data_IF_275070867199
#
_entry.id   IF_275070867199
#
_cell.length_a   1.000
_cell.length_b   1.000
_cell.length_c   1.000
_cell.angle_alpha   90.00
_cell.angle_beta   90.00
_cell.angle_gamma   90.00
#
_symmetry.space_group_name_H-M   'P 1'
#
loop_
_entity.id
_entity.type
_entity.pdbx_description
1 polymer ?
#
# COMPACT_ATOMS: atom_id res chain seq x y z
N UNK A 1 18.30 5.92 -2.21
CA UNK A 1 18.14 5.96 -0.66
C UNK A 1 19.58 6.21 0.03
N UNK A 2 19.91 7.58 0.34
CA UNK A 2 21.22 6.96 0.45
C UNK A 2 21.09 6.44 2.26
N UNK A 3 22.15 5.58 2.32
CA UNK A 3 22.21 4.89 3.38
C UNK A 3 23.06 5.90 4.42
N UNK A 4 22.35 6.24 5.80
CA UNK A 4 22.92 6.46 6.76
C UNK A 4 24.27 6.71 7.17
N UNK A 5 25.07 7.63 6.58
CA UNK A 5 26.69 7.06 7.35
C UNK A 5 26.37 6.67 8.89
N UNK A 6 27.46 5.68 8.97
CA UNK A 6 27.37 5.07 10.27
C UNK A 6 28.07 5.92 11.46
N UNK A 7 27.77 6.74 11.86
CA UNK A 7 28.04 7.21 12.92
C UNK A 7 28.97 6.73 13.87
N UNK A 8 30.31 7.08 14.01
CA UNK A 8 30.84 6.13 15.21
C UNK A 8 30.09 6.53 16.95
N UNK A 9 30.44 5.86 17.20
CA UNK A 9 29.53 5.73 18.51
C UNK A 9 30.60 5.35 19.69
N UNK A 10 31.04 6.33 20.12
CA UNK A 10 32.29 6.30 21.31
C UNK A 10 31.48 5.90 22.86
N UNK A 11 31.96 5.43 24.04
CA UNK A 11 31.57 5.24 24.72
C UNK A 11 33.07 5.35 25.95
N UNK A 12 31.85 6.30 27.09
CA UNK A 12 32.89 7.05 27.95
C UNK A 12 32.28 6.98 29.44
N UNK A 13 32.96 7.05 30.30
CA UNK A 13 32.37 7.27 31.56
C UNK A 13 32.34 8.56 32.15
N UNK A 14 31.45 8.67 33.38
CA UNK A 14 30.87 9.57 33.22
C UNK A 14 32.37 10.80 33.67
N UNK A 15 33.01 10.34 34.82
CA UNK A 15 34.27 11.10 35.37
C UNK A 15 34.84 11.42 34.21
N UNK A 16 35.22 10.71 32.93
CA UNK A 16 35.52 11.42 31.79
C UNK A 16 35.12 12.16 30.90
N UNK A 17 33.72 12.35 30.95
CA UNK A 17 32.66 13.18 30.63
C UNK A 17 32.86 14.35 30.72
N UNK A 18 32.95 14.38 32.22
CA UNK A 18 32.76 15.98 32.85
C UNK A 18 34.11 16.48 32.79
N UNK A 19 34.99 16.03 32.80
CA UNK A 19 36.25 16.46 32.91
C UNK A 19 36.43 17.00 31.55
N UNK A 20 35.93 16.62 30.48
CA UNK A 20 36.34 17.14 28.88
C UNK A 20 34.95 17.64 28.30
N UNK A 21 34.07 18.27 29.03
CA UNK A 21 32.93 18.12 28.42
C UNK A 21 32.74 19.23 27.52
N UNK A 22 33.50 20.39 27.61
CA UNK A 22 33.87 21.52 26.30
C UNK A 22 34.16 20.58 25.03
N UNK A 23 35.04 19.97 25.34
CA UNK A 23 35.63 19.45 24.01
C UNK A 23 34.71 18.13 23.25
N UNK A 24 34.31 17.70 24.33
CA UNK A 24 32.90 16.73 23.80
C UNK A 24 31.88 17.43 23.27
N UNK A 25 31.27 18.58 23.44
CA UNK A 25 30.05 19.37 22.74
C UNK A 25 31.29 19.93 20.99
N UNK A 26 32.46 20.23 21.06
CA UNK A 26 32.73 20.35 19.99
C UNK A 26 33.12 19.19 19.39
N UNK A 27 33.52 18.35 19.45
CA UNK A 27 33.31 16.60 18.42
C UNK A 27 32.19 16.34 18.11
N UNK A 28 31.32 16.04 18.98
CA UNK A 28 30.01 16.12 18.49
C UNK A 28 29.19 16.95 17.59
N UNK A 29 29.20 18.56 17.75
CA UNK A 29 29.13 19.17 16.54
C UNK A 29 29.74 19.34 15.30
N UNK A 30 30.75 18.72 15.31
CA UNK A 30 31.33 18.61 14.04
C UNK A 30 31.68 17.65 13.65
N UNK A 31 31.93 16.69 14.10
CA UNK A 31 32.51 15.41 13.20
C UNK A 31 31.24 14.50 13.78
N UNK A 32 30.03 15.15 14.26
CA UNK A 32 28.76 14.20 14.11
C UNK A 32 28.96 12.86 14.60
N UNK A 33 29.94 12.78 15.97
CA UNK A 33 30.10 11.67 16.94
C UNK A 33 28.63 11.76 17.79
N UNK A 34 28.55 10.27 18.08
CA UNK A 34 27.66 9.96 19.03
C UNK A 34 28.63 9.40 20.40
N UNK A 35 28.06 10.13 21.14
CA UNK A 35 28.96 9.98 22.77
C UNK A 35 27.94 9.19 23.71
N UNK A 36 28.52 7.85 24.38
CA UNK A 36 27.55 7.48 25.44
C UNK A 36 28.18 7.31 26.96
N UNK A 37 27.64 7.96 27.29
CA UNK A 37 28.29 8.40 28.89
C UNK A 37 27.69 7.25 29.54
N UNK A 38 28.71 6.61 30.63
CA UNK A 38 28.26 5.20 31.11
C UNK A 38 28.55 5.90 33.19
N UNK A 39 27.97 5.17 33.84
CA UNK A 39 28.48 5.12 34.45
C UNK A 39 28.51 3.97 35.79
N UNK A 40 29.77 3.00 35.85
CA UNK A 40 29.96 1.68 36.59
C UNK A 40 29.89 0.84 35.45
N UNK A 41 30.06 1.16 33.99
CA UNK A 41 29.35 0.44 32.83
C UNK A 41 27.99 -0.20 32.44
N UNK A 42 27.58 1.20 33.21
CA UNK A 42 25.87 1.05 32.93
C UNK A 42 25.54 2.01 32.38
N UNK A 43 24.97 2.08 31.04
CA UNK A 43 24.75 3.64 30.01
C UNK A 43 23.73 4.15 30.33
N UNK A 44 23.89 5.43 30.81
CA UNK A 44 22.91 6.41 31.62
C UNK A 44 22.67 7.61 30.42
N UNK A 45 23.21 8.18 29.60
CA UNK A 45 22.79 9.24 28.82
C UNK A 45 23.77 9.13 27.51
N UNK A 46 23.74 9.85 26.19
CA UNK A 46 24.06 9.93 25.09
C UNK A 46 24.15 11.58 24.95
N UNK A 47 25.21 12.02 24.76
CA UNK A 47 25.39 13.32 23.69
C UNK A 47 25.53 13.26 22.14
N UNK A 48 24.23 13.78 21.60
CA UNK A 48 24.32 13.70 19.95
C UNK A 48 23.81 15.04 19.73
N UNK A 49 24.85 15.08 18.25
CA UNK A 49 24.29 15.91 17.52
C UNK A 49 23.02 16.31 17.16
N UNK A 50 22.40 18.08 17.53
CA UNK A 50 21.08 18.57 17.25
C UNK A 50 20.52 17.81 15.68
N UNK A 51 21.21 17.44 14.93
CA UNK A 51 20.29 17.03 13.66
C UNK A 51 19.92 15.54 14.40
N UNK A 52 20.47 14.50 14.96
CA UNK A 52 19.94 13.14 15.27
C UNK A 52 18.78 13.28 15.76
N UNK A 53 18.46 14.58 17.00
CA UNK A 53 17.42 15.02 17.77
C UNK A 53 16.41 15.10 17.20
N UNK A 54 16.46 16.49 15.82
CA UNK A 54 15.36 16.69 15.09
C UNK A 54 14.91 15.60 14.27
N UNK A 55 15.71 14.86 13.61
CA UNK A 55 15.71 13.84 12.89
C UNK A 55 14.52 12.91 13.64
N UNK A 56 15.02 12.74 14.76
CA UNK A 56 14.31 11.52 15.96
C UNK A 56 12.51 12.33 15.97
N UNK A 57 12.48 13.76 16.27
CA UNK A 57 11.34 14.32 16.59
C UNK A 57 10.65 14.43 15.36
N UNK A 58 10.87 14.72 14.16
CA UNK A 58 10.24 14.82 13.35
C UNK A 58 9.69 12.79 12.36
N UNK A 59 10.87 11.34 12.93
CA UNK A 59 10.17 10.61 12.54
C UNK A 59 9.10 10.34 13.72
N UNK A 60 9.44 10.51 15.26
CA UNK A 60 8.11 10.56 16.01
C UNK A 60 7.06 11.13 15.51
N UNK A 61 6.87 12.38 14.73
CA UNK A 61 5.59 13.08 14.68
C UNK A 61 4.76 12.42 13.40
N UNK A 62 5.96 11.97 12.44
CA UNK A 62 4.98 11.00 11.16
C UNK A 62 4.78 9.65 11.92
N UNK A 63 5.26 9.53 12.74
CA UNK A 63 4.62 7.95 13.26
C UNK A 63 3.40 8.32 14.24
N UNK A 64 3.19 8.68 15.00
CA UNK A 64 1.98 9.75 15.43
C UNK A 64 0.89 9.84 14.71
N UNK A 65 1.20 10.16 13.49
CA UNK A 65 0.08 10.49 12.69
C UNK A 65 -0.40 9.08 11.72
N UNK A 66 0.67 8.48 11.47
CA UNK A 66 0.64 7.21 10.77
C UNK A 66 -0.34 5.87 12.12
N UNK A 67 0.19 6.24 12.81
CA UNK A 67 -0.60 5.22 14.11
C UNK A 67 -2.13 5.47 14.05
N UNK A 68 -2.42 6.81 14.10
CA UNK A 68 -3.88 7.74 14.19
C UNK A 68 -4.70 7.08 12.95
N UNK A 69 -4.22 7.39 11.60
CA UNK A 69 -4.33 6.78 10.33
C UNK A 69 -4.55 5.06 10.63
N UNK A 70 -3.53 4.30 10.64
CA UNK A 70 -3.92 2.75 10.81
C UNK A 70 -5.12 2.75 12.24
N UNK A 71 -4.58 3.04 13.03
CA UNK A 71 -6.34 2.53 14.52
C UNK A 71 -7.57 2.64 14.01
N UNK A 72 -7.73 4.34 13.22
CA UNK A 72 -9.06 4.95 12.69
C UNK A 72 -9.26 3.60 11.66
N UNK A 73 -8.63 3.20 10.70
CA UNK A 73 -8.60 2.24 9.33
C UNK A 73 -9.25 0.76 10.44
N UNK A 74 -8.37 0.23 11.80
CA UNK A 74 -8.46 -1.13 11.99
C UNK A 74 -10.06 -0.94 12.93
N UNK A 75 -10.43 0.11 13.27
CA UNK A 75 -11.74 0.08 13.82
C UNK A 75 -13.03 -0.27 13.52
N UNK A 76 -12.54 -0.22 11.96
CA UNK A 76 -13.99 -0.54 11.01
C UNK A 76 -13.86 -2.47 10.66
N UNK A 77 -12.85 -2.78 11.36
CA UNK A 77 -12.57 -3.94 11.32
C UNK A 77 -12.35 -5.12 12.35
N UNK A 78 -12.44 -4.32 13.61
CA UNK A 78 -12.62 -5.28 14.55
C UNK A 78 -13.82 -5.80 15.25
N UNK A 79 -14.45 -6.30 14.05
CA UNK A 79 -16.24 -6.84 14.46
C UNK A 79 -15.85 -7.95 13.29
N UNK A 80 -15.26 -8.08 12.06
CA UNK A 80 -15.80 -8.86 10.75
C UNK A 80 -14.58 -10.42 11.15
N UNK A 81 -15.30 -11.05 11.38
CA UNK A 81 -14.76 -12.43 11.34
C UNK A 81 -13.96 -12.93 9.94
N UNK A 82 -13.27 -14.17 10.12
CA UNK A 82 -12.70 -14.49 9.39
C UNK A 82 -13.49 -15.14 7.93
N UNK A 83 -14.13 -15.51 8.13
CA UNK A 83 -15.54 -16.02 7.53
C UNK A 83 -15.87 -14.68 6.65
N UNK A 84 -16.53 -14.12 7.23
CA UNK A 84 -17.17 -12.57 6.46
C UNK A 84 -16.15 -11.98 5.65
N UNK A 85 -14.46 -12.00 5.92
CA UNK A 85 -13.48 -11.57 5.16
C UNK A 85 -13.82 -12.47 4.07
N UNK A 86 -13.43 -13.30 4.13
CA UNK A 86 -13.30 -14.82 3.00
C UNK A 86 -14.58 -14.52 2.15
N UNK A 87 -15.49 -14.61 2.29
CA UNK A 87 -16.96 -14.31 1.68
C UNK A 87 -16.96 -13.23 0.77
N UNK A 88 -16.38 -11.93 0.98
CA UNK A 88 -16.61 -10.64 0.59
C UNK A 88 -15.21 -11.16 -0.68
N UNK A 89 -13.84 -11.13 -0.33
CA UNK A 89 -12.99 -11.35 -0.78
C UNK A 89 -13.51 -12.39 -2.19
N UNK A 90 -14.68 -13.70 -1.76
CA UNK A 90 -14.67 -14.40 -2.83
C UNK A 90 -15.85 -14.13 -3.93
N UNK A 91 -16.62 -13.08 -3.11
CA UNK A 91 -17.37 -12.18 -3.76
C UNK A 91 -17.12 -11.27 -4.86
N UNK A 92 -16.24 -10.64 -4.52
CA UNK A 92 -15.61 -9.58 -5.68
C UNK A 92 -14.70 -10.52 -6.68
N UNK A 93 -13.56 -11.56 -6.25
CA UNK A 93 -12.99 -12.15 -7.04
C UNK A 93 -14.19 -12.91 -8.09
N UNK A 94 -15.07 -13.44 -7.58
CA UNK A 94 -16.23 -13.84 -8.62
C UNK A 94 -16.83 -12.80 -9.81
N UNK A 95 -16.90 -11.28 -8.92
CA UNK A 95 -17.26 -10.31 -9.87
C UNK A 95 -16.25 -10.03 -10.97
N UNK A 96 -15.26 -9.80 -10.76
CA UNK A 96 -14.15 -9.52 -11.53
C UNK A 96 -13.90 -10.71 -12.21
N UNK A 97 -13.90 -12.21 -11.69
CA UNK A 97 -13.78 -13.14 -12.90
C UNK A 97 -14.56 -12.71 -13.97
N UNK A 98 -16.17 -12.89 -13.98
CA UNK A 98 -17.65 -12.54 -14.71
C UNK A 98 -16.96 -11.49 -15.35
N UNK A 99 -16.61 -10.37 -14.81
CA UNK A 99 -15.98 -9.45 -15.89
C UNK A 99 -15.11 -9.75 -16.86
N UNK A 100 -13.64 -10.52 -16.34
CA UNK A 100 -12.98 -10.91 -17.67
C UNK A 100 -13.44 -11.52 -18.34
N UNK A 101 -14.38 -12.82 -17.87
CA UNK A 101 -14.93 -13.76 -18.87
C UNK A 101 -16.02 -13.07 -20.51
N UNK A 102 -16.53 -11.32 -20.01
CA UNK A 102 -17.33 -11.30 -20.36
C UNK A 102 -16.53 -10.14 -21.53
N UNK A 103 -15.81 -9.84 -21.08
CA UNK A 103 -14.79 -8.94 -22.02
C UNK A 103 -14.18 -10.16 -22.67
N UNK A 104 -13.53 -11.13 -22.74
CA UNK A 104 -12.89 -12.08 -23.35
C UNK A 104 -14.06 -12.21 -24.32
N UNK A 105 -15.26 -12.89 -23.89
CA UNK A 105 -16.43 -13.01 -24.70
C UNK A 105 -16.73 -12.46 -26.34
N UNK A 106 -16.60 -10.59 -25.95
CA UNK A 106 -16.62 -9.55 -26.60
C UNK A 106 -15.56 -9.57 -27.74
N UNK A 107 -14.21 -9.76 -27.13
CA UNK A 107 -13.21 -9.81 -28.13
C UNK A 107 -13.30 -10.95 -28.86
N UNK A 108 -13.61 -12.29 -28.43
CA UNK A 108 -13.61 -13.18 -29.31
C UNK A 108 -14.72 -13.25 -30.48
N UNK A 109 -16.23 -12.56 -29.91
CA UNK A 109 -17.01 -12.63 -30.89
C UNK A 109 -16.71 -11.18 -31.96
N UNK A 110 -16.20 -10.02 -31.63
CA UNK A 110 -15.21 -9.17 -32.78
C UNK A 110 -14.32 -9.71 -33.88
N UNK A 111 -13.02 -10.66 -33.11
CA UNK A 111 -12.46 -11.33 -34.00
C UNK A 111 -13.46 -12.05 -35.00
N UNK A 112 -14.21 -13.28 -34.81
CA UNK A 112 -15.19 -13.90 -35.47
C UNK A 112 -16.27 -12.85 -36.65
N UNK A 113 -16.51 -11.96 -36.05
CA UNK A 113 -17.02 -10.61 -37.12
C UNK A 113 -16.58 -10.18 -37.92
N UNK A 114 -15.52 -9.55 -37.59
CA UNK A 114 -14.20 -8.30 -38.28
C UNK A 114 -13.30 -8.55 -37.56
N UNK A 115 -12.58 -9.48 -38.19
CA UNK A 115 -11.27 -10.00 -37.66
C UNK A 115 -9.79 -8.51 -37.87
N UNK A 116 -10.46 -7.27 -38.47
CA UNK A 116 -9.72 -5.97 -38.46
C UNK A 116 -10.34 -4.84 -37.95
N UNK A 117 -11.68 -5.42 -37.26
CA UNK A 117 -11.73 -4.77 -36.14
C UNK A 117 -11.22 -3.48 -35.46
N UNK A 118 -9.92 -4.21 -35.27
CA UNK A 118 -9.10 -3.55 -34.35
C UNK A 118 -8.03 -2.78 -35.04
N UNK A 119 -7.95 -2.96 -35.94
CA UNK A 119 -7.58 -2.09 -36.95
C UNK A 119 -8.36 -0.84 -37.61
N UNK A 120 -9.61 -0.90 -37.12
CA UNK A 120 -10.69 -0.08 -37.76
C UNK A 120 -10.39 1.22 -36.80
N UNK A 121 -11.03 2.52 -37.60
CA UNK A 121 -11.58 3.51 -36.61
C UNK A 121 -12.28 3.14 -35.26
N UNK A 122 -12.19 3.94 -33.94
CA UNK A 122 -12.69 4.01 -32.98
C UNK A 122 -14.55 3.60 -33.41
N UNK A 123 -14.50 4.58 -33.85
CA UNK A 123 -16.32 4.45 -34.30
C UNK A 123 -16.69 3.09 -34.64
N UNK A 124 -16.32 2.29 -35.50
CA UNK A 124 -16.74 1.16 -36.14
C UNK A 124 -16.52 0.16 -34.46
N UNK A 125 -15.68 0.02 -34.12
CA UNK A 125 -15.47 -0.62 -33.10
C UNK A 125 -16.43 -0.44 -32.01
N UNK A 126 -16.52 0.66 -32.03
CA UNK A 126 -17.92 1.18 -30.60
C UNK A 126 -18.85 0.51 -31.47
N UNK A 127 -19.29 0.83 -32.71
CA UNK A 127 -20.32 0.18 -33.45
C UNK A 127 -21.28 -1.50 -33.22
N UNK A 128 -19.55 -1.81 -33.43
CA UNK A 128 -19.33 -3.21 -34.13
C UNK A 128 -19.91 -4.38 -31.93
N UNK A 129 -18.85 -3.42 -30.98
CA UNK A 129 -19.53 -3.97 -29.61
C UNK A 129 -20.70 -3.40 -29.47
N UNK A 130 -21.28 -2.43 -29.70
CA UNK A 130 -22.93 -2.26 -29.31
C UNK A 130 -24.19 -3.57 -29.65
N UNK A 131 -23.34 -3.31 -30.93
CA UNK A 131 -23.95 -4.54 -31.57
C UNK A 131 -24.22 -6.03 -30.92
N UNK A 132 -22.99 -6.58 -30.67
CA UNK A 132 -22.59 -7.60 -30.33
C UNK A 132 -23.55 -7.67 -28.74
N UNK A 133 -23.02 -6.52 -28.08
CA UNK A 133 -24.26 -5.82 -26.49
C UNK A 133 -25.64 -6.14 -26.52
N UNK A 134 -26.22 -5.73 -27.75
CA UNK A 134 -27.44 -5.91 -27.80
C UNK A 134 -28.29 -7.25 -28.08
N UNK A 135 -27.23 -8.15 -28.68
CA UNK A 135 -27.73 -9.51 -29.23
C UNK A 135 -27.55 -10.19 -28.38
N UNK A 136 -26.73 -10.12 -27.52
CA UNK A 136 -26.40 -10.95 -26.39
C UNK A 136 -27.47 -10.69 -24.86
N UNK A 137 -28.04 -9.24 -25.30
CA UNK A 137 -29.16 -8.93 -23.98
C UNK A 137 -30.77 -9.57 -24.77
N UNK A 138 -30.92 -9.72 -26.01
CA UNK A 138 -32.12 -10.19 -26.74
C UNK A 138 -31.94 -11.86 -26.16
N UNK A 139 -30.68 -12.61 -26.01
CA UNK A 139 -30.63 -13.91 -25.80
C UNK A 139 -30.82 -14.15 -24.61
N UNK A 140 -30.46 -13.49 -23.37
CA UNK A 140 -30.79 -13.19 -22.25
C UNK A 140 -32.36 -13.50 -22.06
N UNK A 141 -32.89 -12.33 -22.70
CA UNK A 141 -34.17 -12.11 -22.34
C UNK A 141 -35.25 -13.34 -22.75
N UNK A 142 -34.91 -13.27 -23.48
CA UNK A 142 -35.22 -14.92 -24.42
C UNK A 142 -35.16 -16.10 -23.86
N UNK A 143 -33.93 -16.67 -23.27
CA UNK A 143 -34.20 -17.40 -21.82
C UNK A 143 -34.28 -17.53 -21.20
N UNK A 144 -34.56 -16.30 -20.61
CA UNK A 144 -35.44 -16.04 -19.31
C UNK A 144 -36.97 -16.41 -19.54
N UNK A 145 -37.50 -16.29 -20.80
CA UNK A 145 -39.10 -16.27 -21.19
C UNK A 145 -39.07 -17.80 -21.43
N UNK A 146 -38.05 -18.56 -21.33
CA UNK A 146 -38.44 -20.08 -21.89
C UNK A 146 -38.34 -20.53 -20.80
N UNK A 147 -37.39 -20.30 -19.49
CA UNK A 147 -37.41 -21.11 -18.35
C UNK A 147 -38.63 -20.59 -17.31
N UNK A 148 -39.32 -19.37 -17.60
CA UNK A 148 -40.76 -18.69 -17.05
C UNK A 148 -41.57 -20.04 -17.73
N UNK A 149 -41.90 -20.29 -18.89
CA UNK A 149 -42.74 -20.91 -19.76
C UNK A 149 -42.49 -22.49 -19.41
N UNK A 150 -41.56 -23.21 -19.10
CA UNK A 150 -41.32 -24.56 -18.83
C UNK A 150 -41.44 -24.31 -17.59
N UNK A 151 -41.86 -23.66 -16.06
CA UNK A 151 -42.19 -23.64 -14.85
C UNK A 151 -43.51 -24.06 -14.97
N UNK A 152 -44.32 -23.54 -15.17
CA UNK A 152 -46.21 -23.60 -15.85
C UNK A 152 -46.02 -25.15 -16.33
#
# INVERSE_FOLDING_TARGET
>A
MALPKTQDLETMNVSEARKQFSDLLNRVHRDEELIVVEKSGIPMAGIVPMSVVRAAQEKEAQRQEFLQVLNTTRSGFVNVSEEEIEREIEKALAEIKQERLFARRIVAAINRISPDAFESSDEHLETTVARILTDEARQKAAGEKTLAANAS
#
